data_IF_512842034953
#
_entry.id   IF_512842034953
#
_cell.length_a   1.000
_cell.length_b   1.000
_cell.length_c   1.000
_cell.angle_alpha   90.00
_cell.angle_beta   90.00
_cell.angle_gamma   90.00
#
_symmetry.space_group_name_H-M   'P 1'
#
loop_
_entity.id
_entity.type
_entity.pdbx_description
1 polymer ?
#
# COMPACT_ATOMS: atom_id res chain seq x y z
N UNK A 1 -19.07 12.77 14.26
CA UNK A 1 -19.74 12.99 13.36
C UNK A 1 -18.11 12.33 12.14
N UNK A 2 -18.67 11.74 11.46
CA UNK A 2 -17.17 11.16 10.92
C UNK A 2 -16.53 11.96 9.88
N UNK A 3 -17.34 12.30 9.44
CA UNK A 3 -17.44 13.74 8.51
C UNK A 3 -15.79 15.34 9.17
N UNK A 4 -16.03 14.97 10.33
CA UNK A 4 -15.30 15.87 11.15
C UNK A 4 -13.24 15.21 10.90
N UNK A 5 -13.34 14.08 10.43
CA UNK A 5 -12.28 13.57 10.87
C UNK A 5 -11.59 13.47 9.12
N UNK A 6 -12.53 13.78 8.09
CA UNK A 6 -12.20 13.80 7.15
C UNK A 6 -10.84 14.69 6.15
N UNK A 7 -9.64 14.34 6.03
CA UNK A 7 -8.86 15.45 5.44
C UNK A 7 -9.20 16.47 4.73
N UNK A 8 -8.34 17.17 4.36
CA UNK A 8 -8.37 17.70 2.99
C UNK A 8 -7.70 17.33 1.72
N UNK A 9 -8.98 16.72 0.66
CA UNK A 9 -8.28 16.52 -0.50
C UNK A 9 -7.06 17.63 -0.89
N UNK A 10 -5.94 16.86 -0.97
CA UNK A 10 -4.93 18.10 -1.96
C UNK A 10 -5.04 17.52 -3.10
N UNK A 11 -5.22 18.18 -4.09
CA UNK A 11 -5.02 17.68 -5.53
C UNK A 11 -5.78 16.60 -6.44
N UNK A 12 -5.82 16.54 -7.61
CA UNK A 12 -6.41 15.48 -8.68
C UNK A 12 -4.83 14.75 -9.04
N UNK A 13 -4.45 14.02 -8.23
CA UNK A 13 -3.26 12.93 -9.12
C UNK A 13 -4.15 12.06 -9.73
N UNK A 14 -3.55 12.02 -10.98
CA UNK A 14 -4.06 10.86 -12.07
C UNK A 14 -4.03 9.72 -11.71
N UNK A 15 -5.10 9.31 -11.65
CA UNK A 15 -5.52 7.75 -11.16
C UNK A 15 -3.99 6.71 -11.99
N UNK A 16 -3.20 6.19 -11.49
CA UNK A 16 -2.12 5.18 -12.49
C UNK A 16 -2.95 3.86 -11.55
N UNK A 17 -2.37 2.74 -12.47
CA UNK A 17 -2.57 1.41 -12.29
C UNK A 17 -1.50 0.69 -12.42
N UNK A 18 -1.20 0.32 -11.92
CA UNK A 18 0.50 -0.70 -11.92
C UNK A 18 -0.26 -2.18 -11.51
N UNK A 19 0.48 -2.86 -12.97
CA UNK A 19 -0.07 -4.50 -12.58
C UNK A 19 1.32 -5.26 -11.80
N UNK A 20 1.18 -5.22 -10.67
CA UNK A 20 2.11 -6.30 -10.06
C UNK A 20 2.14 -7.61 -10.19
N UNK A 21 3.02 -8.53 -10.37
CA UNK A 21 2.89 -9.69 -9.91
C UNK A 21 2.80 -10.71 -8.72
N UNK A 22 3.24 -9.66 -7.95
CA UNK A 22 3.21 -9.74 -6.17
C UNK A 22 3.39 -8.70 -5.01
N UNK A 23 2.80 -8.97 -4.19
CA UNK A 23 3.00 -7.64 -3.14
C UNK A 23 4.49 -7.13 -2.79
N UNK A 24 5.68 -7.87 -3.26
CA UNK A 24 6.84 -7.22 -3.08
C UNK A 24 6.89 -6.06 -4.04
N UNK A 25 7.00 -6.59 -5.02
CA UNK A 25 7.17 -5.45 -6.65
C UNK A 25 5.68 -4.38 -6.28
N UNK A 26 4.56 -4.95 -5.93
CA UNK A 26 3.88 -3.60 -5.43
C UNK A 26 4.41 -2.70 -4.13
N UNK A 27 4.92 -2.96 -3.58
CA UNK A 27 5.66 -2.35 -2.64
C UNK A 27 6.89 -1.42 -3.30
N UNK A 28 7.43 -2.17 -3.83
CA UNK A 28 8.62 -1.47 -5.05
C UNK A 28 7.95 -0.27 -5.52
N UNK A 29 7.08 -0.20 -6.22
CA UNK A 29 6.27 0.39 -7.40
C UNK A 29 5.59 1.74 -6.73
N UNK A 30 4.96 1.22 -5.05
CA UNK A 30 3.96 2.33 -4.12
C UNK A 30 5.47 3.48 -3.94
N UNK A 31 6.52 2.40 -3.57
CA UNK A 31 7.62 3.68 -3.50
C UNK A 31 8.19 4.55 -4.37
N UNK A 32 8.31 4.21 -5.47
CA UNK A 32 8.85 5.21 -6.42
C UNK A 32 7.81 6.07 -6.62
N UNK A 33 6.46 6.24 -6.44
CA UNK A 33 5.86 6.85 -6.71
C UNK A 33 5.13 7.85 -5.39
N UNK A 34 5.27 7.11 -4.32
CA UNK A 34 5.03 7.72 -2.81
C UNK A 34 6.10 9.38 -2.78
N UNK A 35 5.47 10.55 -2.09
CA UNK A 35 5.95 12.01 -2.00
C UNK A 35 5.58 11.93 -0.45
N UNK A 36 6.34 12.98 0.42
CA UNK A 36 6.35 13.40 1.50
C UNK A 36 4.72 13.97 1.64
N UNK A 37 4.14 13.13 2.68
CA UNK A 37 3.10 13.84 3.22
C UNK A 37 1.73 12.30 2.50
N UNK A 38 1.94 11.88 1.66
CA UNK A 38 1.47 11.08 1.25
C UNK A 38 0.88 9.69 2.36
N UNK A 39 -0.06 8.66 1.81
CA UNK A 39 -0.38 7.53 2.76
C UNK A 39 -0.20 6.61 1.87
N UNK A 40 0.52 5.70 2.31
CA UNK A 40 0.45 4.12 1.47
C UNK A 40 -0.09 3.19 2.16
N UNK A 41 -1.07 2.51 1.45
CA UNK A 41 -2.37 1.90 2.30
C UNK A 41 -2.40 0.23 1.58
N UNK A 42 -1.90 -0.90 2.50
CA UNK A 42 -2.43 -2.23 2.20
C UNK A 42 -3.77 -2.36 1.93
N UNK A 43 -4.55 -2.35 1.49
CA UNK A 43 -5.82 -2.98 1.19
C UNK A 43 -5.99 -3.61 0.07
N UNK A 44 -5.58 -5.02 0.19
CA UNK A 44 -5.74 -6.33 -1.08
C UNK A 44 -7.43 -6.84 -1.38
N UNK A 45 -8.17 -6.84 -0.42
CA UNK A 45 -9.56 -7.13 -0.89
C UNK A 45 -9.52 -8.21 -0.85
N UNK A 46 -8.72 -9.53 -0.67
CA UNK A 46 -9.13 -10.64 -0.92
C UNK A 46 -8.02 -11.61 0.34
N UNK A 47 -8.06 -12.79 0.34
CA UNK A 47 -7.40 -14.16 0.68
C UNK A 47 -5.97 -13.94 0.78
N UNK A 48 -5.23 -13.97 1.33
CA UNK A 48 -4.00 -14.23 1.23
C UNK A 48 -3.19 -15.06 1.05
N UNK A 49 -3.76 -16.27 0.95
CA UNK A 49 -3.75 -17.89 0.69
C UNK A 49 -3.01 -18.30 -0.75
N UNK A 50 -2.92 -16.98 -1.35
CA UNK A 50 -1.84 -17.31 -2.95
C UNK A 50 -0.62 -16.78 -2.98
N UNK A 51 -0.33 -15.95 -2.14
CA UNK A 51 1.69 -15.49 -1.61
C UNK A 51 1.72 -16.04 -0.92
N UNK A 52 0.44 -16.34 0.40
CA UNK A 52 1.49 -16.41 2.04
C UNK A 52 0.32 -16.96 2.58
N UNK A 53 1.06 -17.84 4.16
CA UNK A 53 0.09 -18.84 4.56
C UNK A 53 -0.97 -18.35 5.03
N UNK A 54 -1.01 -17.17 5.80
CA UNK A 54 -2.56 -16.22 6.21
C UNK A 54 -2.09 -14.73 6.13
N UNK A 55 -3.14 -13.95 6.51
CA UNK A 55 -2.70 -12.76 6.29
C UNK A 55 -1.71 -12.14 7.70
N UNK A 56 -1.37 -12.51 8.49
CA UNK A 56 -0.69 -11.87 9.18
C UNK A 56 0.95 -11.61 8.54
N UNK A 57 1.26 -12.94 8.29
CA UNK A 57 2.45 -13.18 7.33
C UNK A 57 2.55 -12.52 5.77
N UNK A 58 1.39 -12.11 5.28
CA UNK A 58 1.36 -11.30 4.56
C UNK A 58 1.84 -9.84 5.05
N UNK A 59 1.37 -9.02 6.00
CA UNK A 59 1.10 -7.88 6.70
C UNK A 59 2.95 -7.59 7.27
N UNK A 60 3.51 -8.47 7.93
CA UNK A 60 4.75 -8.91 8.47
C UNK A 60 5.97 -8.43 7.56
N UNK A 61 5.10 -9.38 5.68
CA UNK A 61 6.35 -9.04 4.78
C UNK A 61 6.18 -7.75 4.08
N UNK A 62 5.06 -7.21 3.91
CA UNK A 62 4.61 -5.32 3.82
C UNK A 62 5.81 -4.74 4.88
N UNK A 63 5.69 -4.48 6.02
CA UNK A 63 6.20 -3.76 6.81
C UNK A 63 7.74 -4.12 7.30
N UNK A 64 8.46 -5.80 6.51
CA UNK A 64 9.52 -5.78 6.62
C UNK A 64 9.90 -4.80 5.18
N UNK A 65 9.27 -4.92 3.84
CA UNK A 65 10.15 -4.29 3.29
C UNK A 65 9.35 -2.86 3.03
N UNK A 66 8.49 -2.28 3.44
CA UNK A 66 8.74 -0.87 3.60
C UNK A 66 9.97 -0.72 4.59
N UNK A 67 10.38 -1.00 6.05
CA UNK A 67 11.17 -0.48 6.77
C UNK A 67 12.53 -0.90 5.75
N UNK A 68 12.90 -1.54 4.75
CA UNK A 68 14.10 -1.50 4.12
C UNK A 68 14.03 -0.75 2.85
N UNK A 69 13.11 0.19 3.06
CA UNK A 69 13.22 1.09 1.72
C UNK A 69 13.72 2.37 2.30
N UNK A 70 13.92 2.31 3.42
CA UNK A 70 15.26 3.54 4.37
C UNK A 70 16.13 3.36 4.43
#
# INVERSE_FOLDING_TARGET
MIASHVGSIRGTRPFSIDCCTGLYEAVQKAADVAEEGDVVLLSPGGASFDEFHDFEARGERFKQWVLALI
#
